data_IF_599127784936
#
_entry.id   IF_599127784936
#
_cell.length_a   1.000
_cell.length_b   1.000
_cell.length_c   1.000
_cell.angle_alpha   90.00
_cell.angle_beta   90.00
_cell.angle_gamma   90.00
#
_symmetry.space_group_name_H-M   'P 1'
#
loop_
_entity.id
_entity.type
_entity.pdbx_description
1 polymer ?
#
# COMPACT_ATOMS: atom_id res chain seq x y z
N UNK A 1 -13.15 -22.39 -3.64
CA UNK A 1 -14.73 -22.37 -2.94
C UNK A 1 -14.30 -22.37 -1.87
N UNK A 2 -15.12 -21.48 -1.19
CA UNK A 2 -15.05 -21.26 0.71
C UNK A 2 -15.07 -22.82 1.10
N UNK A 3 -16.64 -23.06 0.96
CA UNK A 3 -16.87 -24.26 1.51
C UNK A 3 -15.83 -25.59 1.69
N UNK A 4 -15.04 -25.83 1.07
CA UNK A 4 -14.13 -26.53 0.83
C UNK A 4 -13.10 -26.43 2.51
N UNK A 5 -13.03 -24.98 3.04
CA UNK A 5 -12.35 -24.46 4.38
C UNK A 5 -13.36 -24.86 5.38
N UNK A 6 -14.53 -24.78 5.36
CA UNK A 6 -15.37 -24.96 6.56
C UNK A 6 -14.95 -25.47 7.74
N UNK A 7 -14.36 -26.52 7.82
CA UNK A 7 -13.66 -27.48 8.99
C UNK A 7 -12.93 -26.54 9.24
N UNK A 8 -11.93 -25.60 9.00
CA UNK A 8 -10.71 -24.50 9.49
C UNK A 8 -11.39 -23.70 10.02
N UNK A 9 -12.25 -22.84 9.11
CA UNK A 9 -12.36 -21.60 9.85
C UNK A 9 -13.56 -21.74 11.13
N UNK A 10 -13.17 -20.70 11.84
CA UNK A 10 -13.68 -20.42 12.83
C UNK A 10 -14.73 -19.27 12.81
N UNK A 11 -16.30 -20.00 12.59
CA UNK A 11 -17.25 -18.68 12.45
C UNK A 11 -17.67 -17.98 13.25
N UNK A 12 -17.68 -16.56 13.54
CA UNK A 12 -18.32 -16.07 14.34
C UNK A 12 -19.67 -15.87 14.63
N UNK A 13 -20.34 -16.12 15.87
CA UNK A 13 -21.71 -15.98 16.07
C UNK A 13 -22.15 -14.57 16.19
N UNK A 14 -21.60 -13.67 16.55
CA UNK A 14 -21.33 -12.03 16.72
C UNK A 14 -21.16 -11.07 15.36
N UNK A 15 -20.21 -11.23 14.37
CA UNK A 15 -19.92 -10.57 13.11
C UNK A 15 -20.28 -11.28 12.04
N UNK A 16 -20.52 -10.69 11.43
CA UNK A 16 -20.76 -11.05 9.98
C UNK A 16 -19.70 -11.38 9.16
N UNK A 17 -19.63 -12.52 8.59
CA UNK A 17 -18.74 -13.28 7.85
C UNK A 17 -18.15 -12.10 6.86
N UNK A 18 -18.80 -11.28 6.14
CA UNK A 18 -18.44 -10.48 5.12
C UNK A 18 -17.21 -9.24 6.11
N UNK A 19 -17.80 -8.78 7.06
CA UNK A 19 -17.07 -8.12 8.30
C UNK A 19 -15.63 -8.47 8.60
N UNK A 20 -15.74 -9.95 8.94
CA UNK A 20 -14.84 -10.53 9.08
C UNK A 20 -13.97 -11.12 8.28
N UNK A 21 -14.47 -10.96 7.09
CA UNK A 21 -13.56 -11.57 5.97
C UNK A 21 -12.80 -9.73 5.18
N UNK A 22 -13.45 -8.94 5.81
CA UNK A 22 -13.04 -7.17 5.28
C UNK A 22 -11.53 -7.09 6.69
N UNK A 23 -11.84 -7.50 8.04
CA UNK A 23 -10.64 -7.50 8.79
C UNK A 23 -9.94 -8.43 8.30
N UNK A 24 -10.17 -9.61 8.45
CA UNK A 24 -9.18 -10.47 8.13
C UNK A 24 -8.58 -10.89 7.02
N UNK A 25 -9.16 -10.48 6.13
CA UNK A 25 -7.65 -10.17 4.53
C UNK A 25 -7.11 -9.49 4.89
N UNK A 26 -7.44 -7.84 5.59
CA UNK A 26 -6.57 -6.55 5.93
C UNK A 26 -5.74 -7.20 6.32
N UNK A 27 -5.81 -7.87 7.60
CA UNK A 27 -4.47 -8.16 8.62
C UNK A 27 -3.36 -9.27 7.61
N UNK A 28 -4.49 -10.18 7.19
CA UNK A 28 -3.56 -11.22 6.28
C UNK A 28 -2.70 -10.42 5.18
N UNK A 29 -3.18 -9.49 4.54
CA UNK A 29 -2.29 -8.52 3.68
C UNK A 29 -1.36 -8.30 4.38
N UNK A 30 -1.51 -7.30 5.20
CA UNK A 30 -0.59 -6.24 6.20
C UNK A 30 0.83 -7.60 6.33
N UNK A 31 0.57 -9.16 6.71
CA UNK A 31 1.19 -9.87 7.17
C UNK A 31 2.57 -10.26 6.17
N UNK A 32 1.39 -10.77 4.92
CA UNK A 32 1.84 -10.82 3.57
C UNK A 32 3.05 -9.88 3.10
N UNK A 33 2.42 -8.42 2.97
CA UNK A 33 2.80 -7.09 2.68
C UNK A 33 4.50 -7.03 3.37
N UNK A 34 4.34 -7.19 4.71
CA UNK A 34 5.32 -6.64 5.51
C UNK A 34 6.55 -8.07 5.64
N UNK A 35 5.53 -9.12 5.30
CA UNK A 35 6.97 -10.64 5.17
C UNK A 35 7.60 -10.14 3.65
N UNK A 36 6.99 -10.05 2.53
CA UNK A 36 8.06 -9.60 1.17
C UNK A 36 8.82 -8.65 1.32
N UNK A 37 8.44 -7.68 2.34
CA UNK A 37 9.55 -6.57 2.47
C UNK A 37 10.82 -7.13 3.00
N UNK A 38 10.15 -7.64 4.31
CA UNK A 38 11.84 -8.08 4.84
C UNK A 38 12.65 -8.79 3.86
N UNK A 39 11.56 -9.56 2.96
CA UNK A 39 12.82 -10.72 2.54
C UNK A 39 13.46 -9.61 1.08
N UNK A 40 12.33 -8.75 0.78
CA UNK A 40 13.10 -7.92 -0.44
C UNK A 40 14.36 -6.98 0.58
N UNK A 41 14.55 -6.78 1.35
CA UNK A 41 15.26 -5.62 2.15
C UNK A 41 16.42 -6.81 2.60
N UNK A 42 16.32 -7.60 2.90
CA UNK A 42 17.67 -9.23 2.88
C UNK A 42 17.94 -9.23 1.71
N UNK A 43 17.70 -9.71 0.90
CA UNK A 43 18.08 -10.00 -1.00
C UNK A 43 16.85 -9.06 -1.49
N UNK A 44 17.34 -7.92 -2.01
CA UNK A 44 16.92 -7.37 -3.28
C UNK A 44 16.74 -8.30 -4.16
N UNK A 45 17.37 -9.17 -4.92
CA UNK A 45 17.66 -9.49 -5.54
C UNK A 45 17.63 -9.02 -7.18
N UNK A 46 17.73 -9.33 -8.36
CA UNK A 46 17.94 -8.50 -9.76
C UNK A 46 16.60 -7.88 -10.30
N UNK A 47 15.24 -8.36 -9.33
CA UNK A 47 14.22 -7.42 -9.84
C UNK A 47 13.63 -6.21 -9.10
N UNK A 48 14.64 -6.15 -7.80
CA UNK A 48 13.87 -5.29 -6.99
C UNK A 48 14.98 -4.14 -6.85
N UNK A 49 14.46 -3.04 -6.48
CA UNK A 49 15.28 -1.83 -6.02
C UNK A 49 14.99 -0.88 -5.24
N UNK A 50 15.66 0.24 -5.14
CA UNK A 50 14.56 0.89 -4.04
C UNK A 50 14.91 2.34 -5.64
N UNK A 51 13.79 3.34 -5.06
CA UNK A 51 13.41 4.35 -5.63
C UNK A 51 14.92 5.44 -5.65
N UNK A 52 14.86 6.00 -4.51
CA UNK A 52 15.99 6.44 -3.85
C UNK A 52 16.22 6.18 -2.83
N UNK A 53 17.08 4.78 -2.24
CA UNK A 53 17.52 4.65 -0.83
C UNK A 53 18.05 6.14 0.17
N UNK A 54 18.74 7.23 -0.90
CA UNK A 54 19.51 8.16 0.33
C UNK A 54 17.77 9.58 1.06
N UNK A 55 16.78 9.03 0.16
CA UNK A 55 15.69 9.88 0.49
C UNK A 55 14.15 9.35 1.40
N UNK A 56 14.32 8.15 0.36
CA UNK A 56 13.16 7.12 0.89
C UNK A 56 13.51 5.91 1.09
N UNK A 57 12.62 4.98 1.55
CA UNK A 57 12.67 3.82 1.64
C UNK A 57 11.60 2.89 0.60
N UNK A 58 11.48 3.57 -0.10
CA UNK A 58 10.44 3.05 -1.21
C UNK A 58 11.23 2.04 -2.15
N UNK A 59 10.75 0.87 -1.88
CA UNK A 59 11.13 -0.61 -3.31
C UNK A 59 9.54 -0.58 -3.68
N UNK A 60 10.36 -1.20 -5.17
CA UNK A 60 9.81 -1.44 -6.37
C UNK A 60 10.37 -2.90 -6.46
N UNK A 61 9.66 -3.59 -6.91
CA UNK A 61 10.10 -5.77 -7.25
C UNK A 61 8.87 -6.39 -7.27
N UNK A 62 9.15 -7.18 -8.00
CA UNK A 62 7.74 -8.13 -8.49
C UNK A 62 7.02 -8.62 -7.62
N UNK A 63 7.33 -9.03 -6.35
CA UNK A 63 6.68 -9.31 -5.41
C UNK A 63 6.05 -8.41 -4.49
N UNK A 64 6.10 -7.33 -4.16
CA UNK A 64 5.80 -6.15 -4.03
C UNK A 64 4.89 -5.10 -3.92
N UNK A 65 3.79 -4.52 -3.58
CA UNK A 65 3.17 -3.99 -4.29
C UNK A 65 3.31 -2.45 -4.75
N UNK A 66 2.39 -2.14 -6.06
CA UNK A 66 3.33 -1.66 -6.28
C UNK A 66 3.34 -0.12 -6.29
N UNK A 67 3.85 0.95 -5.67
CA UNK A 67 3.75 2.25 -5.55
C UNK A 67 2.73 2.91 -5.70
N UNK A 68 2.20 3.56 -5.37
CA UNK A 68 0.86 4.42 -5.58
C UNK A 68 1.33 6.10 -5.69
N UNK A 69 1.11 6.43 -7.20
CA UNK A 69 1.79 7.86 -6.89
C UNK A 69 0.48 8.53 -7.68
N UNK A 70 0.32 9.50 -6.98
CA UNK A 70 -0.52 10.90 -7.13
C UNK A 70 -0.25 12.02 -7.45
N UNK A 71 -1.08 12.49 -8.59
CA UNK A 71 -0.39 13.68 -9.27
C UNK A 71 -1.24 14.67 -9.06
N UNK A 72 -0.83 16.30 -8.96
CA UNK A 72 -1.27 17.44 -8.41
C UNK A 72 -1.22 18.24 -10.23
N UNK A 73 -2.08 17.96 -10.79
CA UNK A 73 -2.14 18.35 -12.42
C UNK A 73 -2.25 19.85 -12.48
N UNK A 74 -2.09 20.56 -13.38
CA UNK A 74 -1.78 21.95 -13.46
C UNK A 74 -0.83 22.53 -12.01
N UNK A 75 -0.26 21.97 -11.31
CA UNK A 75 0.37 22.80 -9.89
C UNK A 75 1.24 23.94 -10.02
N UNK A 76 1.90 24.97 -11.63
CA UNK A 76 1.76 25.97 -11.51
C UNK A 76 0.94 27.08 -11.71
N UNK A 77 -0.67 27.06 -12.05
CA UNK A 77 -1.70 27.39 -11.26
C UNK A 77 -1.99 27.29 -9.89
N UNK A 78 -1.58 26.60 -9.30
CA UNK A 78 -1.98 26.54 -7.86
C UNK A 78 -1.31 27.33 -7.20
N UNK A 79 -2.36 28.04 -5.93
CA UNK A 79 -1.56 28.46 -4.51
C UNK A 79 -0.73 27.70 -3.82
N UNK A 80 0.52 28.41 -2.99
CA UNK A 80 1.36 27.39 -2.26
C UNK A 80 0.02 26.02 -1.24
N UNK A 81 -0.40 27.26 -0.66
CA UNK A 81 -2.00 26.30 -0.11
C UNK A 81 -2.61 25.36 -0.59
N UNK A 82 -3.21 25.69 -1.97
CA UNK A 82 -3.93 24.33 -2.46
C UNK A 82 -3.29 23.14 -3.07
N UNK A 83 -1.86 24.03 -3.20
CA UNK A 83 -0.72 22.24 -2.85
C UNK A 83 -0.45 21.72 -1.83
N UNK A 84 -0.28 22.21 -1.09
CA UNK A 84 0.09 21.40 0.54
C UNK A 84 -1.42 20.83 0.92
N UNK A 85 -2.54 21.73 0.83
CA UNK A 85 -3.50 20.81 1.21
C UNK A 85 -4.12 19.69 0.43
N UNK A 86 -3.86 19.25 -1.14
CA UNK A 86 -3.73 18.48 -2.12
C UNK A 86 -2.60 17.23 -1.39
N UNK A 87 -1.32 18.00 -1.22
CA UNK A 87 -0.07 16.74 -0.98
C UNK A 87 -0.85 16.17 0.70
N UNK A 88 -1.29 17.27 1.49
CA UNK A 88 -1.42 16.51 2.85
C UNK A 88 -3.21 15.09 2.43
N UNK A 89 -3.63 15.69 1.75
CA UNK A 89 -5.04 14.81 1.20
C UNK A 89 -4.28 13.65 0.53
N UNK A 90 -3.83 13.55 -0.61
CA UNK A 90 -3.08 12.40 -0.99
C UNK A 90 -2.04 11.44 0.11
N UNK A 91 -1.21 12.02 1.42
CA UNK A 91 -0.49 11.55 1.70
C UNK A 91 -1.48 10.99 2.75
N UNK A 92 -2.57 11.37 3.23
CA UNK A 92 -3.59 10.80 4.32
C UNK A 92 -4.79 9.63 3.91
N UNK A 93 -4.28 9.46 2.06
CA UNK A 93 -4.98 8.56 1.51
C UNK A 93 -4.47 7.37 0.76
N UNK A 94 -2.84 7.31 1.41
CA UNK A 94 -2.33 6.19 1.23
C UNK A 94 -1.35 6.55 -0.04
N UNK A 95 -1.08 7.78 -0.31
CA UNK A 95 -0.45 7.97 -1.73
C UNK A 95 1.24 7.47 -1.21
N UNK A 96 2.25 7.37 -1.34
CA UNK A 96 3.29 6.90 -1.59
C UNK A 96 4.12 7.75 -1.97
N UNK A 97 4.21 8.46 -3.52
CA UNK A 97 4.27 9.28 -4.17
C UNK A 97 3.79 10.36 -4.66
N UNK A 98 4.25 11.72 -4.05
CA UNK A 98 3.32 12.80 -4.74
C UNK A 98 4.10 13.15 -6.59
N UNK A 99 3.54 13.50 -7.77
CA UNK A 99 3.89 13.79 -8.30
C UNK A 99 3.70 15.30 -8.52
N UNK A 100 4.59 16.39 -9.29
CA UNK A 100 3.73 17.83 -9.08
C UNK A 100 3.88 18.22 -10.62
N UNK A 101 2.58 17.97 -11.24
CA UNK A 101 2.69 17.94 -12.90
C UNK A 101 2.92 19.36 -13.05
N UNK A 102 3.48 20.10 -13.93
CA UNK A 102 3.61 21.13 -14.73
C UNK A 102 2.46 21.28 -15.59
#
# INVERSE_FOLDING_TARGET
>A
MILKHLEIIKLSNKVAANKLLEISCENTYEEIVKEQIEIAKNDLGFHTFYINKQISDILIGRNLPPPIIAEIVNCPEKSNQDIIKKVKHYIESGADIIDIGC
#
